data_IF_987071445280
#
_entry.id   IF_987071445280
#
_cell.length_a   1.000
_cell.length_b   1.000
_cell.length_c   1.000
_cell.angle_alpha   90.00
_cell.angle_beta   90.00
_cell.angle_gamma   90.00
#
_symmetry.space_group_name_H-M   'P 1'
#
loop_
_entity.id
_entity.type
_entity.pdbx_description
1 polymer ?
#
# COMPACT_ATOMS: atom_id res chain seq x y z
N UNK A 1 17.30 -20.34 8.49
CA UNK A 1 17.55 -18.88 9.15
C UNK A 1 16.59 -17.99 7.89
N UNK A 2 15.91 -17.27 8.79
CA UNK A 2 14.79 -16.09 7.85
C UNK A 2 15.55 -15.31 7.22
N UNK A 3 15.52 -15.23 5.11
CA UNK A 3 16.38 -14.45 4.50
C UNK A 3 16.18 -12.78 4.74
N UNK A 4 16.64 -12.42 5.05
CA UNK A 4 16.51 -10.78 5.62
C UNK A 4 16.14 -10.01 4.16
N UNK A 5 15.40 -9.03 4.33
CA UNK A 5 14.61 -8.45 3.04
C UNK A 5 15.80 -7.06 2.85
N UNK A 6 15.59 -6.52 1.62
CA UNK A 6 17.01 -6.11 0.38
C UNK A 6 16.41 -4.84 0.26
N UNK A 7 17.04 -3.54 -0.33
CA UNK A 7 16.22 -2.64 -0.77
C UNK A 7 16.19 -3.23 -2.24
N UNK A 8 16.36 -3.79 -3.27
CA UNK A 8 15.45 -4.41 -4.06
C UNK A 8 14.45 -5.10 -3.84
N UNK A 9 14.10 -6.04 -2.45
CA UNK A 9 12.42 -6.53 -2.07
C UNK A 9 11.13 -5.10 -2.06
N UNK A 10 11.72 -4.14 -1.67
CA UNK A 10 11.95 -3.15 -1.43
C UNK A 10 11.13 -2.26 -2.58
N UNK A 11 12.38 -2.10 -3.49
CA UNK A 11 11.59 -1.85 -4.67
C UNK A 11 11.02 -2.39 -5.34
N UNK A 12 10.67 -3.85 -5.13
CA UNK A 12 9.75 -4.32 -6.03
C UNK A 12 8.31 -4.15 -5.23
N UNK A 13 8.04 -4.38 -4.24
CA UNK A 13 6.85 -3.87 -3.23
C UNK A 13 6.41 -2.71 -4.41
N UNK A 14 6.94 -1.31 -3.96
CA UNK A 14 6.67 -0.37 -4.57
C UNK A 14 6.41 -0.11 -5.77
N UNK A 15 7.45 -0.53 -6.51
CA UNK A 15 6.75 -1.00 -8.06
C UNK A 15 5.56 -1.34 -8.09
N UNK A 16 5.24 -2.87 -7.67
CA UNK A 16 4.21 -3.45 -7.94
C UNK A 16 2.94 -2.68 -7.37
N UNK A 17 3.05 -2.10 -6.26
CA UNK A 17 1.86 -0.95 -5.66
C UNK A 17 1.72 -0.16 -6.81
N UNK A 18 2.54 0.54 -7.26
CA UNK A 18 2.23 1.38 -8.03
C UNK A 18 1.51 1.14 -9.73
N UNK A 19 1.99 -0.01 -9.80
CA UNK A 19 2.04 -0.58 -11.07
C UNK A 19 0.33 -1.14 -10.66
N UNK A 20 -0.53 -1.94 -9.52
CA UNK A 20 -1.63 -2.47 -9.33
C UNK A 20 -2.64 -1.46 -9.22
N UNK A 21 -2.32 0.38 -8.97
CA UNK A 21 -2.97 1.69 -8.82
C UNK A 21 -3.51 1.88 -10.42
N UNK A 22 -2.69 1.51 -11.06
CA UNK A 22 -2.32 2.04 -12.48
C UNK A 22 -3.48 1.19 -13.81
N UNK A 23 -3.01 -0.43 -13.08
CA UNK A 23 -3.57 -1.45 -13.46
C UNK A 23 -5.26 -1.41 -12.90
N UNK A 24 -5.86 -0.78 -11.80
CA UNK A 24 -7.16 -0.51 -11.24
C UNK A 24 -7.62 0.69 -11.87
N UNK A 25 -6.64 2.03 -12.36
CA UNK A 25 -7.18 3.29 -13.01
C UNK A 25 -7.95 2.84 -14.63
N UNK A 26 -7.20 1.76 -14.96
CA UNK A 26 -7.90 1.24 -16.32
C UNK A 26 -8.87 0.63 -16.19
N UNK A 27 -8.74 -0.46 -15.90
CA UNK A 27 -10.17 -1.22 -15.02
C UNK A 27 -11.33 0.04 -14.74
N UNK A 28 -11.35 0.91 -14.41
CA UNK A 28 -12.38 2.25 -13.52
C UNK A 28 -12.59 3.11 -15.01
N UNK A 29 -11.44 3.48 -15.71
CA UNK A 29 -11.35 4.42 -17.43
C UNK A 29 -12.46 3.18 -18.37
N UNK A 30 -12.03 1.79 -18.24
CA UNK A 30 -13.06 1.04 -19.23
C UNK A 30 -14.44 1.08 -18.66
N UNK A 31 -15.06 1.71 -17.58
CA UNK A 31 -16.48 1.71 -16.84
C UNK A 31 -17.42 2.32 -17.73
N UNK A 32 -19.07 2.65 -17.75
CA UNK A 32 -19.61 3.49 -18.20
C UNK A 32 -20.01 4.64 -17.35
N UNK A 33 -20.07 5.62 -17.42
CA UNK A 33 -20.10 6.85 -16.14
C UNK A 33 -21.16 6.60 -15.73
N UNK A 34 -22.47 5.76 -15.83
CA UNK A 34 -23.34 5.51 -15.23
C UNK A 34 -23.10 4.69 -13.99
N UNK A 35 -21.95 4.17 -14.16
CA UNK A 35 -21.36 3.36 -12.60
C UNK A 35 -21.15 3.80 -11.78
N UNK A 36 -20.76 5.48 -11.63
CA UNK A 36 -20.16 6.41 -11.21
C UNK A 36 -21.01 7.06 -10.30
N UNK A 37 -20.86 7.14 -8.44
CA UNK A 37 -21.82 7.35 -8.21
C UNK A 37 -21.27 9.16 -7.91
N UNK A 38 -22.67 10.46 -8.57
CA UNK A 38 -22.36 11.36 -8.75
C UNK A 38 -21.63 12.49 -8.02
N UNK A 39 -21.40 12.00 -6.34
CA UNK A 39 -20.39 12.75 -5.93
C UNK A 39 -19.19 12.57 -5.54
N UNK A 40 -18.87 11.47 -6.03
CA UNK A 40 -17.59 10.67 -5.76
C UNK A 40 -17.26 10.43 -7.25
N UNK A 41 -17.11 11.59 -8.33
CA UNK A 41 -16.79 11.50 -9.45
C UNK A 41 -15.33 11.00 -10.00
N UNK A 42 -15.25 10.13 -11.31
CA UNK A 42 -13.48 10.07 -11.54
C UNK A 42 -12.43 10.89 -11.80
N UNK A 43 -12.86 12.48 -11.43
CA UNK A 43 -12.05 12.91 -11.39
C UNK A 43 -11.48 13.16 -10.70
N UNK A 44 -11.91 12.56 -9.13
CA UNK A 44 -10.97 12.86 -7.86
C UNK A 44 -10.76 11.74 -7.47
N UNK A 45 -11.17 10.28 -7.92
CA UNK A 45 -10.69 9.47 -7.55
C UNK A 45 -9.23 9.33 -8.89
N UNK A 46 -8.82 9.46 -10.00
CA UNK A 46 -8.02 9.87 -11.06
C UNK A 46 -7.18 10.48 -10.08
N UNK A 47 -7.59 11.86 -10.00
CA UNK A 47 -6.64 12.83 -9.05
C UNK A 47 -5.80 11.85 -7.56
N UNK A 48 -6.70 10.82 -6.80
CA UNK A 48 -5.84 10.49 -5.51
C UNK A 48 -5.05 9.23 -6.56
N UNK A 49 -5.41 8.56 -7.56
CA UNK A 49 -4.78 7.60 -7.83
C UNK A 49 -3.02 8.47 -8.28
N UNK A 50 -3.38 9.45 -8.95
CA UNK A 50 -2.12 9.60 -9.49
C UNK A 50 -0.86 10.14 -8.32
N UNK A 51 -1.91 11.11 -7.34
CA UNK A 51 -0.96 11.44 -6.13
C UNK A 51 -0.45 10.30 -5.02
N UNK A 52 -0.97 8.97 -5.21
CA UNK A 52 -0.56 7.81 -4.40
C UNK A 52 1.13 7.77 -5.23
N UNK A 53 0.57 7.55 -6.83
CA UNK A 53 2.08 6.93 -7.95
C UNK A 53 2.63 7.88 -7.39
N UNK A 54 2.71 9.11 -7.16
CA UNK A 54 3.80 10.45 -7.77
C UNK A 54 4.50 9.97 -5.94
N UNK A 55 3.70 10.39 -5.49
CA UNK A 55 4.19 9.59 -3.39
C UNK A 55 5.29 8.40 -3.54
N UNK A 56 4.59 7.31 -4.33
CA UNK A 56 5.43 6.23 -4.38
C UNK A 56 6.79 5.53 -5.31
N UNK A 57 6.56 6.77 -6.51
CA UNK A 57 7.91 7.62 -7.10
C UNK A 57 8.97 8.06 -6.32
N UNK A 58 8.48 9.10 -5.34
CA UNK A 58 9.29 9.59 -4.06
C UNK A 58 9.33 9.09 -3.20
N UNK A 59 9.01 7.66 -2.70
CA UNK A 59 9.83 6.91 -1.95
C UNK A 59 10.92 6.03 -2.64
N UNK A 60 10.36 5.33 -3.83
CA UNK A 60 11.49 4.90 -4.90
C UNK A 60 12.73 5.54 -5.05
N UNK A 61 12.72 6.62 -5.13
CA UNK A 61 14.21 7.61 -5.35
C UNK A 61 15.06 7.34 -3.95
N UNK A 62 14.61 7.31 -2.84
CA UNK A 62 14.99 7.03 -1.91
C UNK A 62 15.49 5.39 -0.58
N UNK A 63 15.13 4.92 -1.67
CA UNK A 63 14.95 3.61 -0.95
C UNK A 63 16.28 2.90 -1.29
N UNK A 64 17.66 2.99 -1.60
CA UNK A 64 19.04 2.83 -0.97
C UNK A 64 19.04 3.79 0.02
N UNK A 65 18.81 5.07 0.50
CA UNK A 65 19.15 5.20 1.99
C UNK A 65 18.58 4.18 3.31
N UNK A 66 17.58 3.23 2.85
CA UNK A 66 17.42 2.77 4.03
C UNK A 66 18.18 2.15 5.18
N UNK A 67 18.58 2.20 6.18
CA UNK A 67 19.38 1.34 6.78
C UNK A 67 19.36 -0.05 6.98
N UNK A 68 20.75 -0.79 7.09
CA UNK A 68 19.99 -2.39 7.46
C UNK A 68 19.78 -2.91 8.69
N UNK A 69 19.35 -1.86 9.72
CA UNK A 69 19.10 -2.32 10.37
C UNK A 69 17.00 -2.18 10.63
N UNK A 70 16.86 -1.39 9.68
CA UNK A 70 15.22 -1.43 9.38
C UNK A 70 14.86 -2.14 8.56
N UNK A 71 16.08 -2.78 7.55
CA UNK A 71 15.59 -4.30 6.76
C UNK A 71 15.44 -5.46 7.73
N UNK A 72 16.07 -5.15 8.78
CA UNK A 72 16.11 -6.51 9.73
C UNK A 72 14.73 -6.32 10.41
N UNK A 73 14.41 -5.30 10.62
CA UNK A 73 13.47 -5.06 11.50
C UNK A 73 12.03 -5.40 11.13
N UNK A 74 11.93 -4.83 9.18
CA UNK A 74 11.08 -5.60 8.17
C UNK A 74 10.66 -6.84 8.17
N UNK A 75 12.00 -7.31 8.32
CA UNK A 75 11.89 -9.33 7.76
C UNK A 75 11.36 -9.66 9.05
N UNK A 76 11.59 -9.14 10.34
CA UNK A 76 10.87 -9.43 11.78
C UNK A 76 9.34 -9.48 11.85
N UNK A 77 9.16 -7.66 11.05
CA UNK A 77 7.50 -7.75 11.18
C UNK A 77 7.20 -8.93 10.08
N UNK A 78 7.17 -9.11 9.00
CA UNK A 78 6.75 -9.30 8.10
C UNK A 78 6.44 -11.15 8.15
N UNK A 79 7.51 -11.91 9.10
CA UNK A 79 7.26 -13.01 9.90
C UNK A 79 6.35 -13.16 11.00
N UNK A 80 6.71 -11.94 11.79
CA UNK A 80 5.75 -11.85 13.35
C UNK A 80 4.24 -11.49 12.85
N UNK A 81 4.09 -10.76 12.15
CA UNK A 81 2.71 -10.24 12.04
C UNK A 81 1.95 -10.95 10.94
N UNK A 82 0.40 -10.33 11.40
CA UNK A 82 -0.38 -11.01 10.00
C UNK A 82 -0.37 -10.04 9.07
N UNK A 83 -0.44 -10.51 7.36
CA UNK A 83 -0.42 -9.57 6.72
C UNK A 83 -1.77 -8.66 6.43
N UNK A 84 -3.16 -8.84 6.89
CA UNK A 84 -3.84 -8.56 6.78
C UNK A 84 -3.88 -6.80 7.67
N UNK A 85 -3.05 -7.41 9.00
CA UNK A 85 -2.79 -5.83 9.64
C UNK A 85 -1.79 -4.87 9.01
N UNK A 86 -0.66 -5.65 8.33
CA UNK A 86 0.17 -4.60 7.76
C UNK A 86 -0.49 -4.09 6.78
N UNK A 87 -1.09 -4.90 5.92
CA UNK A 87 -1.96 -3.70 4.26
C UNK A 87 -2.24 -3.04 5.05
N UNK A 88 -3.33 -3.31 6.04
CA UNK A 88 -4.57 -1.85 6.64
C UNK A 88 -3.21 -1.08 7.12
N UNK A 89 -2.37 -0.97 7.80
CA UNK A 89 -1.09 0.02 8.58
C UNK A 89 -0.69 0.80 6.91
N UNK A 90 -0.32 -0.28 6.35
CA UNK A 90 0.19 0.57 4.92
C UNK A 90 -0.64 1.12 4.35
N UNK A 91 -2.05 0.93 4.27
CA UNK A 91 -2.75 1.70 3.25
C UNK A 91 -3.33 3.18 4.02
N UNK A 92 -3.73 3.07 5.46
CA UNK A 92 -3.45 4.28 6.08
C UNK A 92 -1.92 5.37 6.23
N UNK A 93 -1.34 4.87 6.13
CA UNK A 93 -0.05 5.39 6.31
C UNK A 93 0.36 6.24 3.84
N UNK A 94 -0.13 5.39 3.71
CA UNK A 94 -0.44 5.95 2.41
C UNK A 94 -1.38 7.12 1.92
N UNK A 95 -2.82 7.21 2.57
CA UNK A 95 -3.90 8.00 2.25
C UNK A 95 -3.31 9.28 3.19
N UNK A 96 -2.60 8.88 4.26
CA UNK A 96 -2.06 10.15 4.88
C UNK A 96 -1.08 11.02 4.46
N UNK A 97 -0.06 10.32 3.80
CA UNK A 97 0.83 10.94 3.16
C UNK A 97 0.02 11.90 1.91
N UNK A 98 -0.63 11.48 0.95
CA UNK A 98 -0.91 12.05 -0.17
C UNK A 98 -2.17 13.04 0.58
N UNK A 99 -3.49 12.84 1.56
CA UNK A 99 -3.94 13.92 2.04
C UNK A 99 -3.49 14.77 2.70
N UNK A 100 -2.21 14.56 2.85
CA UNK A 100 -1.59 15.93 3.25
C UNK A 100 -1.13 15.87 5.29
N UNK A 101 -1.81 15.08 5.65
CA UNK A 101 -2.33 15.00 7.12
C UNK A 101 -0.93 14.99 7.62
N UNK A 102 0.37 14.50 7.10
CA UNK A 102 1.53 14.14 7.78
C UNK A 102 2.73 14.42 6.63
N UNK A 103 2.92 15.84 6.29
CA UNK A 103 3.65 16.29 5.18
C UNK A 103 5.12 15.92 5.36
N UNK A 104 5.81 15.97 6.54
CA UNK A 104 7.19 16.28 6.85
C UNK A 104 7.75 14.75 7.06
N UNK A 105 7.10 14.12 7.71
CA UNK A 105 7.67 12.79 8.53
C UNK A 105 7.71 11.68 7.65
N UNK A 106 6.99 11.58 6.48
CA UNK A 106 7.09 10.68 5.59
C UNK A 106 7.31 10.72 4.38
N UNK A 107 8.14 11.72 3.59
CA UNK A 107 9.45 12.15 2.94
C UNK A 107 10.04 10.95 2.25
N UNK A 108 10.54 9.79 3.14
CA UNK A 108 11.71 8.96 2.56
C UNK A 108 10.75 7.80 2.65
N UNK A 109 11.63 6.82 2.16
CA UNK A 109 11.37 5.19 2.32
C UNK A 109 11.57 4.78 3.67
N UNK A 110 12.95 5.06 4.14
CA UNK A 110 13.29 4.96 5.59
C UNK A 110 12.14 5.35 6.18
N UNK A 111 11.53 6.82 6.99
CA UNK A 111 10.51 7.12 7.57
C UNK A 111 9.32 6.57 7.37
N UNK A 112 8.70 5.81 6.10
CA UNK A 112 7.38 5.64 5.84
C UNK A 112 7.68 4.13 6.15
N UNK A 113 8.74 3.44 6.37
CA UNK A 113 8.85 1.98 6.68
C UNK A 113 9.11 2.24 8.31
N UNK A 114 9.53 3.21 8.92
CA UNK A 114 9.78 3.31 10.37
C UNK A 114 8.47 3.62 10.96
N UNK A 115 7.86 4.35 10.70
CA UNK A 115 6.32 4.95 10.64
C UNK A 115 5.45 3.28 10.71
N UNK A 116 5.41 2.33 9.73
CA UNK A 116 4.90 1.35 9.48
C UNK A 116 5.27 0.09 10.18
N UNK A 117 6.30 -0.18 10.52
CA UNK A 117 6.46 -1.05 11.90
C UNK A 117 6.11 0.04 12.98
N UNK A 118 5.89 0.86 12.97
CA UNK A 118 5.20 1.85 15.47
C UNK A 118 4.26 1.27 15.19
N UNK A 119 3.33 1.31 14.13
CA UNK A 119 2.11 1.79 13.41
C UNK A 119 1.59 -0.29 13.73
N UNK A 120 1.96 -0.69 13.06
CA UNK A 120 1.89 -2.35 13.12
C UNK A 120 1.82 -2.83 14.67
N UNK A 121 3.87 -2.72 15.07
CA UNK A 121 3.49 -2.96 16.73
C UNK A 121 2.72 -2.89 17.64
N UNK A 122 2.13 -1.13 17.69
CA UNK A 122 0.97 -0.96 18.20
C UNK A 122 -0.11 -1.86 18.14
N UNK A 123 -0.49 -2.45 17.39
CA UNK A 123 -1.44 -3.63 17.27
C UNK A 123 -1.34 -5.13 17.89
N UNK A 124 -1.98 -5.37 18.51
CA UNK A 124 -2.03 -6.48 19.66
C UNK A 124 -2.29 -7.88 18.42
N UNK A 125 -1.91 -7.75 17.08
CA UNK A 125 -2.16 -8.94 16.64
C UNK A 125 -0.76 -9.71 16.31
N UNK A 126 0.05 -10.13 16.91
CA UNK A 126 0.90 -11.29 16.99
C UNK A 126 0.80 -12.34 16.27
N UNK A 127 0.90 -13.24 15.23
CA UNK A 127 0.76 -14.50 14.90
C UNK A 127 1.86 -14.98 13.79
N UNK A 128 2.55 -15.71 14.12
CA UNK A 128 3.98 -15.73 13.47
C UNK A 128 3.35 -16.78 12.99
N UNK A 129 3.92 -16.74 11.42
CA UNK A 129 3.67 -16.93 9.88
C UNK A 129 4.79 -17.79 9.78
N UNK A 130 4.67 -19.39 9.14
CA UNK A 130 5.93 -19.79 8.64
C UNK A 130 6.12 -19.89 7.70
N UNK A 131 5.84 -19.00 6.74
CA UNK A 131 5.78 -17.84 5.66
C UNK A 131 7.27 -17.33 5.13
N UNK A 132 7.91 -17.34 4.28
CA UNK A 132 9.43 -16.54 3.93
C UNK A 132 8.64 -14.86 4.24
N UNK A 133 9.87 -14.11 4.93
CA UNK A 133 9.30 -12.29 4.63
C UNK A 133 9.16 -11.87 3.56
N UNK A 134 9.77 -12.68 2.55
CA UNK A 134 9.53 -11.69 0.40
C UNK A 134 8.18 -12.52 0.38
N UNK A 135 7.68 -13.93 0.85
CA UNK A 135 6.28 -13.97 0.41
C UNK A 135 5.11 -13.51 1.16
N UNK A 136 5.26 -13.26 2.71
CA UNK A 136 4.90 -12.35 3.15
C UNK A 136 4.59 -10.86 3.08
N UNK A 137 5.63 -10.40 2.06
CA UNK A 137 5.61 -8.69 2.04
C UNK A 137 5.26 -8.79 0.85
N UNK A 138 5.12 -9.78 -0.12
CA UNK A 138 3.85 -9.71 -1.33
C UNK A 138 3.03 -9.44 -1.07
N UNK A 139 2.07 -9.97 0.05
CA UNK A 139 1.03 -9.63 0.39
C UNK A 139 0.65 -8.39 1.14
N UNK A 140 1.06 -7.76 1.35
CA UNK A 140 1.21 -6.12 2.09
C UNK A 140 -0.21 -5.55 1.35
N UNK A 141 0.43 -5.64 0.10
CA UNK A 141 -0.55 -4.94 -0.72
C UNK A 141 -0.75 -5.25 -2.04
N UNK A 142 -2.66 -5.41 -2.30
CA UNK A 142 -3.29 -5.96 -3.20
C UNK A 142 -3.07 -5.50 -4.25
N UNK A 143 -3.61 -6.51 -5.57
CA UNK A 143 -3.26 -6.58 -6.63
C UNK A 143 -4.51 -5.61 -7.23
N UNK A 144 -5.67 -6.62 -6.39
CA UNK A 144 -6.98 -6.40 -7.25
C UNK A 144 -7.53 -4.88 -5.86
N UNK A 145 -7.71 -4.01 -6.14
CA UNK A 145 -8.60 -3.04 -5.85
C UNK A 145 -7.47 -2.34 -4.68
N UNK A 146 -6.06 -1.73 -5.33
CA UNK A 146 -4.77 -1.74 -4.30
C UNK A 146 -5.45 -0.54 -3.17
N UNK A 147 -6.26 0.11 -3.26
CA UNK A 147 -6.65 1.21 -2.48
C UNK A 147 -8.00 1.34 -1.59
N UNK A 148 -8.72 0.17 -1.61
CA UNK A 148 -9.02 -0.52 -1.04
C UNK A 148 -10.93 0.70 -1.68
N UNK A 149 -11.28 1.21 -3.58
CA UNK A 149 -12.18 2.29 -2.95
C UNK A 149 -13.30 1.56 -3.47
N UNK A 150 -13.10 0.10 -4.06
CA UNK A 150 -14.65 -0.65 -4.08
C UNK A 150 -14.88 -1.53 -2.68
N UNK A 151 -14.00 -0.93 -1.86
CA UNK A 151 -14.52 -1.10 -0.47
C UNK A 151 -15.46 0.01 0.19
N UNK A 152 -15.45 1.35 0.01
CA UNK A 152 -16.11 2.33 0.31
C UNK A 152 -17.19 2.80 -0.46
N UNK A 153 -17.93 2.44 0.75
CA UNK A 153 -19.76 2.81 0.91
C UNK A 153 -20.31 3.61 0.13
N UNK A 154 -19.42 5.06 0.09
CA UNK A 154 -19.81 6.19 -0.88
C UNK A 154 -18.87 5.66 -2.34
N UNK A 155 -18.50 4.75 -2.48
CA UNK A 155 -17.73 4.83 -3.84
C UNK A 155 -18.15 2.94 -4.45
N UNK A 156 -19.38 2.39 -4.09
CA UNK A 156 -19.75 1.51 -4.63
C UNK A 156 -20.07 1.19 -6.03
N UNK A 157 -18.80 1.28 -6.75
CA UNK A 157 -19.14 0.54 -8.30
C UNK A 157 -20.46 -0.29 -8.40
N UNK A 158 -21.16 -0.11 -9.36
CA UNK A 158 -22.23 -0.93 -9.53
C UNK A 158 -21.71 -1.99 -10.00
N UNK A 159 -21.17 -2.80 -9.25
CA UNK A 159 -20.64 -4.47 -9.41
C UNK A 159 -21.83 -5.32 -9.54
N UNK A 160 -22.36 -5.25 -10.93
CA UNK A 160 -23.45 -6.27 -11.24
C UNK A 160 -22.63 -7.28 -11.42
N UNK A 161 -23.68 -7.99 -10.08
CA UNK A 161 -23.51 -9.25 -10.11
C UNK A 161 -23.36 -10.74 -10.99
N UNK A 162 -22.29 -11.10 -11.13
CA UNK A 162 -21.95 -12.07 -12.47
C UNK A 162 -23.06 -12.70 -12.08
N UNK A 163 -23.85 -12.51 -12.84
CA UNK A 163 -25.65 -13.85 -13.25
C UNK A 163 -24.64 -15.27 -13.54
#
# INVERSE_FOLDING_TARGET
MTKVLTHEHIRKLLRNFSAAIQLDQRSVDALPPAQFHPQYNDEMWRAWRIDHVSYIKRLLSTVEAIPSALLVELTTMATTYDTMVVRREALELFADAVSGSCPEELTTAENFLGWLIKGVRRRRSRRRRSASAKSAMAKWLARNDPLRIAEDPECQYILRKAS
#
